data_IF_687353619924
#
_entry.id   IF_687353619924
#
_cell.length_a   1.000
_cell.length_b   1.000
_cell.length_c   1.000
_cell.angle_alpha   90.00
_cell.angle_beta   90.00
_cell.angle_gamma   90.00
#
_symmetry.space_group_name_H-M   'P 1'
#
loop_
_entity.id
_entity.type
_entity.pdbx_description
1 polymer ?
#
# COMPACT_ATOMS: atom_id res chain seq x y z
N UNK A 1 6.35 -9.94 -15.63
CA UNK A 1 6.38 -8.24 -15.04
C UNK A 1 5.04 -8.18 -14.76
N UNK A 2 4.39 -7.03 -13.39
CA UNK A 2 3.13 -7.01 -13.04
C UNK A 2 3.11 -5.66 -13.41
N UNK A 3 2.03 -5.43 -14.79
CA UNK A 3 1.92 -4.10 -15.16
C UNK A 3 0.55 -3.60 -14.19
N UNK A 4 0.48 -2.26 -13.63
CA UNK A 4 -0.86 -1.90 -12.61
C UNK A 4 -1.46 -0.94 -13.01
N UNK A 5 -2.75 -0.88 -12.95
CA UNK A 5 -3.88 -0.09 -13.86
C UNK A 5 -4.33 0.58 -12.91
N UNK A 6 -4.51 1.81 -12.94
CA UNK A 6 -5.56 2.74 -12.32
C UNK A 6 -6.54 3.17 -13.26
N UNK A 7 -8.16 2.77 -12.73
CA UNK A 7 -9.07 3.06 -13.17
C UNK A 7 -9.80 4.45 -12.42
N UNK A 8 -10.13 5.70 -13.60
CA UNK A 8 -10.57 6.74 -12.98
C UNK A 8 -12.40 6.75 -13.30
N UNK A 9 -13.46 6.90 -12.19
CA UNK A 9 -14.65 6.29 -12.50
C UNK A 9 -14.86 8.27 -12.51
N UNK A 10 -15.73 8.63 -13.15
CA UNK A 10 -16.31 10.14 -12.97
C UNK A 10 -17.50 10.40 -12.01
N UNK A 11 -18.12 11.19 -10.96
CA UNK A 11 -18.96 10.76 -10.02
C UNK A 11 -19.44 12.26 -9.86
N UNK A 12 -19.04 13.56 -10.97
CA UNK A 12 -19.57 14.36 -10.93
C UNK A 12 -21.18 14.75 -10.76
N UNK A 13 -21.82 14.70 -9.52
CA UNK A 13 -23.27 15.12 -8.98
C UNK A 13 -22.98 15.54 -7.81
N UNK A 14 -23.16 17.05 -8.47
CA UNK A 14 -23.30 18.35 -7.74
C UNK A 14 -22.98 18.08 -5.45
N UNK A 15 -22.24 19.13 -5.03
CA UNK A 15 -22.57 19.76 -3.62
C UNK A 15 -20.84 19.96 -2.99
N UNK A 16 -20.89 21.01 -3.07
CA UNK A 16 -19.72 21.12 -2.15
C UNK A 16 -19.85 21.68 -0.75
N UNK A 17 -18.06 21.65 0.02
CA UNK A 17 -18.00 22.43 1.17
C UNK A 17 -17.57 21.21 2.65
N UNK A 18 -16.24 21.38 2.65
CA UNK A 18 -15.84 21.74 4.01
C UNK A 18 -13.90 21.47 4.17
N UNK A 19 -14.09 22.80 4.53
CA UNK A 19 -12.49 22.76 5.31
C UNK A 19 -12.26 22.33 6.31
N UNK A 20 -11.56 21.91 6.61
CA UNK A 20 -10.95 21.68 8.83
C UNK A 20 -9.29 21.92 8.71
N UNK A 21 -8.80 22.61 8.99
CA UNK A 21 -7.32 22.67 9.32
C UNK A 21 -8.02 22.39 10.77
N UNK A 22 -6.86 21.50 11.78
CA UNK A 22 -6.31 21.90 12.86
C UNK A 22 -4.98 21.52 13.02
N UNK A 23 -3.81 22.68 14.28
CA UNK A 23 -2.51 23.00 13.80
C UNK A 23 -2.46 21.90 15.47
N UNK A 24 -1.55 21.09 15.76
CA UNK A 24 -0.91 21.15 17.18
C UNK A 24 0.89 20.25 17.06
N UNK A 25 1.22 21.02 17.53
CA UNK A 25 2.61 20.26 17.47
C UNK A 25 2.85 19.54 18.84
N UNK A 26 3.63 18.27 19.35
CA UNK A 26 3.94 17.96 20.19
C UNK A 26 5.24 17.40 20.20
N UNK A 27 6.07 18.02 21.07
CA UNK A 27 6.83 17.78 21.80
C UNK A 27 8.04 16.34 21.73
N UNK A 28 8.84 16.37 21.88
CA UNK A 28 9.95 15.03 22.21
C UNK A 28 9.53 14.31 24.07
N UNK A 29 10.05 13.02 24.07
CA UNK A 29 11.40 13.09 24.20
C UNK A 29 11.64 11.32 23.82
N UNK A 30 12.91 11.05 23.74
CA UNK A 30 13.25 9.47 24.80
C UNK A 30 15.13 9.51 24.88
N UNK A 31 15.36 9.91 25.96
CA UNK A 31 16.41 8.91 26.66
C UNK A 31 17.00 7.74 25.42
N UNK A 32 18.40 7.45 25.24
CA UNK A 32 18.99 6.77 25.06
C UNK A 32 18.73 5.39 25.62
N UNK A 33 18.07 4.24 25.45
CA UNK A 33 17.53 3.05 25.71
C UNK A 33 18.93 2.02 25.24
N UNK A 34 19.59 1.33 26.26
CA UNK A 34 20.20 0.06 25.96
C UNK A 34 19.49 -0.47 24.81
N UNK A 35 20.12 -0.62 23.39
CA UNK A 35 19.76 -1.33 22.46
C UNK A 35 19.91 -2.88 22.29
N UNK A 36 18.85 -3.56 23.24
CA UNK A 36 18.67 -4.97 22.86
C UNK A 36 18.34 -5.08 21.45
N UNK A 37 19.80 -5.37 21.05
CA UNK A 37 18.90 -5.67 19.77
C UNK A 37 17.46 -6.92 19.72
N UNK A 38 16.49 -6.44 19.25
CA UNK A 38 15.49 -6.72 19.06
C UNK A 38 15.68 -8.12 18.49
N UNK A 39 15.63 -9.69 18.82
CA UNK A 39 15.83 -10.48 18.35
C UNK A 39 14.27 -11.39 17.32
N UNK A 40 14.38 -11.19 16.10
CA UNK A 40 13.47 -11.05 15.42
C UNK A 40 12.93 -9.87 14.55
N UNK A 41 14.66 -8.79 14.19
CA UNK A 41 14.45 -7.80 12.99
C UNK A 41 14.48 -8.60 11.51
N UNK A 42 14.37 -7.80 10.38
CA UNK A 42 14.22 -7.85 9.36
C UNK A 42 15.45 -7.62 8.23
N UNK A 43 15.86 -7.85 7.56
CA UNK A 43 16.95 -7.13 6.83
C UNK A 43 16.54 -7.07 5.11
N UNK A 44 16.13 -5.65 4.74
CA UNK A 44 15.96 -5.74 3.47
C UNK A 44 16.83 -4.72 2.78
N UNK A 45 17.39 -4.84 1.62
CA UNK A 45 17.92 -3.72 0.92
C UNK A 45 19.16 -2.91 1.90
N UNK A 46 20.02 -3.75 2.84
CA UNK A 46 20.64 -3.06 4.16
C UNK A 46 20.21 -2.19 4.91
N UNK A 47 18.43 -1.88 4.84
CA UNK A 47 18.09 -1.45 5.87
C UNK A 47 17.13 -2.67 7.15
N UNK A 48 17.25 -2.23 8.24
CA UNK A 48 17.48 -2.97 9.20
C UNK A 48 15.72 -3.01 9.83
N UNK A 49 14.65 -3.74 9.41
CA UNK A 49 13.24 -3.33 10.00
C UNK A 49 13.41 -4.18 11.50
N UNK A 50 12.43 -3.24 12.31
CA UNK A 50 12.11 -3.81 13.35
C UNK A 50 10.95 -5.02 13.53
N UNK A 51 10.92 -5.68 14.40
CA UNK A 51 9.72 -6.83 14.67
C UNK A 51 8.51 -5.98 14.77
N UNK A 52 7.76 -6.68 13.95
CA UNK A 52 5.92 -6.19 13.78
C UNK A 52 5.89 -4.63 12.97
N UNK A 53 7.14 -4.17 12.91
CA UNK A 53 7.34 -2.97 12.14
C UNK A 53 6.37 -3.08 10.68
N UNK A 54 5.79 -2.26 9.94
CA UNK A 54 4.91 -2.47 8.74
C UNK A 54 5.87 -1.66 7.74
N UNK A 55 6.13 -1.72 6.83
CA UNK A 55 6.78 -0.95 5.64
C UNK A 55 6.24 -1.43 3.93
N UNK A 56 6.65 -0.12 3.20
CA UNK A 56 6.28 -0.69 1.67
C UNK A 56 7.16 -0.13 1.16
N UNK A 57 7.22 -1.35 -0.24
CA UNK A 57 8.01 -1.12 -1.38
C UNK A 57 7.07 -0.57 -2.55
N UNK A 58 7.75 -0.14 -2.69
CA UNK A 58 7.72 0.77 -4.46
C UNK A 58 8.34 0.33 -5.43
N UNK A 59 7.12 -0.19 -6.49
CA UNK A 59 8.18 -0.34 -7.78
C UNK A 59 7.44 0.09 -9.02
N UNK A 60 7.34 1.01 -9.48
CA UNK A 60 6.88 1.88 -10.32
C UNK A 60 5.26 2.46 -9.61
N UNK A 61 4.48 2.40 -10.43
CA UNK A 61 2.95 2.38 -9.97
C UNK A 61 2.39 1.04 -8.81
N UNK A 62 3.51 0.08 -9.03
CA UNK A 62 2.99 -1.20 -8.08
C UNK A 62 3.57 -1.20 -6.66
N UNK A 63 2.97 -1.45 -5.63
CA UNK A 63 3.14 -1.08 -4.35
C UNK A 63 3.12 -3.01 -3.73
N UNK A 64 4.05 -3.27 -2.44
CA UNK A 64 3.44 -4.01 -1.51
C UNK A 64 3.65 -3.35 0.27
N UNK A 65 2.68 -3.87 0.75
CA UNK A 65 3.39 -3.44 2.15
C UNK A 65 3.36 -5.12 2.89
N UNK A 66 4.37 -5.06 3.23
CA UNK A 66 4.65 -5.88 4.49
C UNK A 66 4.99 -5.50 5.68
N UNK A 67 5.29 -6.71 7.03
CA UNK A 67 4.96 -6.87 7.99
C UNK A 67 6.21 -7.90 8.45
N UNK A 68 7.45 -7.36 9.45
CA UNK A 68 8.20 -8.45 9.97
C UNK A 68 8.01 -9.06 11.31
N UNK A 69 7.79 -10.40 10.98
CA UNK A 69 7.76 -11.05 12.39
C UNK A 69 8.69 -12.43 12.25
N UNK A 70 9.34 -12.11 14.05
CA UNK A 70 10.52 -13.17 13.97
C UNK A 70 11.63 -13.11 12.65
N UNK A 71 11.85 -12.28 12.20
CA UNK A 71 13.44 -12.59 11.13
C UNK A 71 12.50 -12.43 9.34
N UNK A 72 11.27 -13.01 9.63
CA UNK A 72 10.47 -13.32 8.22
C UNK A 72 9.55 -11.75 8.39
N UNK A 73 9.59 -11.53 6.26
CA UNK A 73 8.85 -10.46 5.57
C UNK A 73 7.75 -11.79 5.44
N UNK A 74 6.22 -10.78 6.13
CA UNK A 74 5.02 -11.48 5.47
C UNK A 74 4.35 -10.39 4.95
N UNK A 75 3.98 -10.54 3.36
CA UNK A 75 3.84 -9.82 2.90
C UNK A 75 2.26 -9.23 3.47
N UNK A 76 1.44 -8.66 3.77
CA UNK A 76 0.48 -8.13 4.09
C UNK A 76 -0.62 -7.78 2.68
N UNK A 77 -0.34 -7.18 1.97
CA UNK A 77 -1.27 -6.80 0.43
C UNK A 77 -0.17 -6.26 -0.45
N UNK A 78 -0.73 -6.70 -1.97
CA UNK A 78 -0.31 -5.62 -3.22
C UNK A 78 -1.27 -4.54 -3.25
N UNK A 79 -0.71 -4.00 -4.26
CA UNK A 79 -1.38 -3.04 -4.48
C UNK A 79 -0.84 -1.51 -5.37
N UNK A 80 -1.25 -0.46 -5.10
CA UNK A 80 -0.86 0.10 -6.57
C UNK A 80 -0.29 2.11 -5.94
N UNK A 81 0.47 2.56 -5.95
CA UNK A 81 1.11 3.82 -5.99
C UNK A 81 -0.04 4.85 -5.99
N UNK A 82 -0.91 5.39 -5.33
CA UNK A 82 -1.57 6.86 -5.78
C UNK A 82 -1.71 7.98 -4.87
N UNK A 83 -0.64 8.50 -5.04
CA UNK A 83 -0.24 9.74 -4.18
C UNK A 83 0.75 9.75 -2.98
N UNK A 84 1.44 8.73 -3.53
CA UNK A 84 2.43 8.49 -2.72
C UNK A 84 2.33 7.23 -1.78
N UNK A 85 0.98 7.20 -1.85
CA UNK A 85 0.33 5.55 -0.63
C UNK A 85 0.12 4.53 -1.89
N UNK A 86 0.07 3.26 -0.76
CA UNK A 86 0.19 2.09 -1.63
C UNK A 86 -1.22 1.77 -1.13
N UNK A 87 -2.44 1.64 -2.32
CA UNK A 87 -3.35 1.34 -1.68
C UNK A 87 -3.85 -0.28 -2.05
N UNK A 88 -4.30 -1.14 -1.55
CA UNK A 88 -4.63 -2.55 -2.08
C UNK A 88 -5.43 -2.52 -2.83
N UNK A 89 -5.07 -3.77 -3.78
CA UNK A 89 -5.98 -3.96 -4.95
C UNK A 89 -7.19 -4.19 -4.72
N UNK A 90 -8.39 -4.23 -5.54
CA UNK A 90 -9.55 -3.89 -5.40
C UNK A 90 -10.85 -2.99 -4.61
N UNK A 91 -9.70 -2.10 -4.12
CA UNK A 91 -9.99 -1.12 -3.27
C UNK A 91 -10.45 0.20 -4.27
N UNK A 92 -11.74 0.64 -4.10
CA UNK A 92 -12.41 2.14 -4.55
C UNK A 92 -12.00 3.21 -4.03
N UNK A 93 -10.96 4.00 -4.28
CA UNK A 93 -10.69 5.19 -3.28
C UNK A 93 -11.41 6.28 -4.40
N UNK A 94 -11.18 7.89 -3.20
CA UNK A 94 -11.68 9.00 -3.69
C UNK A 94 -10.09 9.59 -4.16
N UNK A 95 -9.97 10.18 -5.34
CA UNK A 95 -8.67 11.25 -5.63
C UNK A 95 -8.19 12.21 -4.11
N UNK A 96 -7.07 12.94 -4.19
CA UNK A 96 -6.85 14.32 -3.71
C UNK A 96 -8.07 15.07 -3.42
N UNK A 97 -8.38 15.87 -2.78
CA UNK A 97 -8.92 16.94 -2.36
C UNK A 97 -9.57 17.68 -3.12
N UNK A 98 -10.99 17.58 -3.96
CA UNK A 98 -11.63 18.39 -5.02
C UNK A 98 -11.54 17.70 -6.13
N UNK A 99 -10.78 16.43 -6.23
CA UNK A 99 -10.80 15.36 -7.25
C UNK A 99 -12.37 14.85 -7.51
N UNK A 100 -12.85 14.87 -8.25
CA UNK A 100 -14.47 13.93 -8.36
C UNK A 100 -14.56 12.72 -8.78
N UNK A 101 -12.83 11.81 -9.35
CA UNK A 101 -12.94 10.66 -10.06
C UNK A 101 -13.00 9.73 -8.36
N UNK A 102 -13.21 8.31 -8.47
CA UNK A 102 -12.94 7.31 -7.86
C UNK A 102 -12.18 6.47 -8.52
N UNK A 103 -11.21 6.38 -8.23
CA UNK A 103 -9.89 5.57 -8.75
C UNK A 103 -10.24 4.17 -7.54
N UNK A 104 -9.71 2.94 -9.09
CA UNK A 104 -10.20 1.31 -8.56
C UNK A 104 -8.65 1.20 -8.46
N UNK A 105 -7.59 0.16 -7.93
CA UNK A 105 -6.30 -0.83 -7.81
C UNK A 105 -6.97 -2.00 -8.81
N UNK A 106 -6.86 -1.91 -10.21
CA UNK A 106 -6.63 -2.98 -10.31
C UNK A 106 -5.40 -4.10 -10.26
N UNK A 107 -5.46 -4.94 -10.56
CA UNK A 107 -4.60 -6.57 -10.67
C UNK A 107 -4.43 -6.22 -12.42
N UNK A 108 -3.57 -6.23 -12.98
CA UNK A 108 -3.44 -6.60 -14.36
C UNK A 108 -3.17 -8.37 -14.18
N UNK A 109 -4.52 -9.12 -14.92
CA UNK A 109 -4.41 -10.00 -14.86
C UNK A 109 -4.09 -10.66 -16.39
N UNK A 110 -2.37 -10.60 -16.29
CA UNK A 110 -2.13 -10.97 -17.76
C UNK A 110 -3.07 -12.14 -18.13
N UNK A 111 -3.95 -12.16 -19.00
CA UNK A 111 -4.58 -13.31 -19.43
C UNK A 111 -3.34 -14.27 -20.50
N UNK A 112 -3.23 -15.04 -19.83
CA UNK A 112 -2.69 -15.96 -20.71
C UNK A 112 -3.49 -16.75 -21.77
N UNK A 113 -3.15 -16.20 -22.90
CA UNK A 113 -3.80 -17.13 -24.33
C UNK A 113 -3.52 -18.20 -24.67
N UNK A 114 -2.65 -18.93 -23.60
CA UNK A 114 -2.23 -20.45 -23.79
C UNK A 114 -3.20 -21.40 -22.24
N UNK A 115 -3.35 -20.35 -21.51
CA UNK A 115 -4.21 -21.62 -20.52
C UNK A 115 -5.47 -21.84 -21.12
N UNK A 116 -5.49 -22.55 -22.01
CA UNK A 116 -6.48 -22.94 -22.10
C UNK A 116 -7.29 -24.15 -21.58
N UNK A 117 -7.25 -24.34 -20.21
CA UNK A 117 -7.12 -25.39 -19.00
C UNK A 117 -8.72 -25.02 -18.47
N UNK A 118 -9.31 -25.68 -18.89
CA UNK A 118 -10.39 -25.54 -17.63
C UNK A 118 -10.45 -26.50 -16.74
N UNK A 119 -10.01 -25.96 -15.54
CA UNK A 119 -10.28 -27.02 -14.27
C UNK A 119 -11.67 -27.13 -13.84
N UNK A 120 -11.98 -28.60 -14.19
CA UNK A 120 -13.21 -29.10 -14.23
C UNK A 120 -13.01 -28.75 -12.39
N UNK A 121 -14.35 -28.11 -11.88
CA UNK A 121 -14.74 -28.46 -10.34
C UNK A 121 -14.76 -29.99 -9.99
N UNK A 122 -13.87 -30.05 -8.93
CA UNK A 122 -14.43 -31.65 -8.24
C UNK A 122 -15.36 -30.93 -6.90
#
# INVERSE_FOLDING_TARGET
>A
MIETRLLAILLCLGSPVFASETKGPLSAPSLSRLQSYPTGSCTVDEQTIPHRENFTFFKGLSCQKHTCINSTLILLYKGCVHEGECQAFNLTFQGSKGDCFLYRCERETHYDERSHYRVPNQ
#
